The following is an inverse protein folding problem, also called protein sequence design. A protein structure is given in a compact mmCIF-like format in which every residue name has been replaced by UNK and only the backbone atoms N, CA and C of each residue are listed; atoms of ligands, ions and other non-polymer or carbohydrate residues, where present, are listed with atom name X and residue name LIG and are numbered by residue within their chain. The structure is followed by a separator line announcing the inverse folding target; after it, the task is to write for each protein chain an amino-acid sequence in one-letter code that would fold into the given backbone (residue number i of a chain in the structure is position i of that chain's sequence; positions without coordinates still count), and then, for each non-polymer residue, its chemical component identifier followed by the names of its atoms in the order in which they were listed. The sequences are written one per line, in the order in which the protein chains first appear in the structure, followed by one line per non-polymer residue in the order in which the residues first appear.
data_IF_734932943217
#
_entry.id   IF_734932943217
#
_cell.length_a   1.000
_cell.length_b   1.000
_cell.length_c   1.000
_cell.angle_alpha   90.00
_cell.angle_beta   90.00
_cell.angle_gamma   90.00
#
_symmetry.space_group_name_H-M   'P 1'
#
loop_
_entity.id
_entity.type
_entity.pdbx_description
1 polymer ?
#
# COMPACT_ATOMS: atom_id res chain seq x y z
N UNK A 1 -15.71 -16.86 -23.67
CA UNK A 1 -16.09 -16.09 -22.29
C UNK A 1 -17.78 -15.46 -22.56
N UNK A 2 -17.70 -14.59 -23.65
CA UNK A 2 -19.47 -14.03 -23.44
C UNK A 2 -20.35 -15.31 -23.32
N UNK A 3 -19.91 -16.47 -24.22
CA UNK A 3 -21.23 -17.19 -24.39
C UNK A 3 -21.16 -18.07 -23.43
N UNK A 4 -20.44 -18.66 -22.67
CA UNK A 4 -20.67 -19.37 -21.34
C UNK A 4 -21.51 -18.51 -20.13
N UNK A 5 -21.29 -17.13 -20.17
CA UNK A 5 -21.70 -16.29 -19.30
C UNK A 5 -23.17 -16.31 -19.53
N UNK A 6 -23.65 -15.85 -20.96
CA UNK A 6 -24.87 -15.83 -21.37
C UNK A 6 -25.79 -16.42 -21.33
N UNK A 7 -25.30 -18.06 -22.11
CA UNK A 7 -25.86 -19.45 -21.43
C UNK A 7 -26.14 -20.04 -20.28
N UNK A 8 -25.14 -19.66 -19.10
CA UNK A 8 -25.23 -20.05 -17.69
C UNK A 8 -26.51 -18.94 -16.94
N UNK A 9 -26.22 -17.95 -17.54
CA UNK A 9 -27.04 -17.32 -17.08
C UNK A 9 -29.06 -17.28 -17.59
N UNK A 10 -28.91 -17.58 -19.26
CA UNK A 10 -30.32 -18.03 -19.32
C UNK A 10 -30.42 -19.36 -19.02
N UNK A 11 -29.95 -20.16 -18.28
CA UNK A 11 -30.56 -21.24 -17.53
C UNK A 11 -30.31 -21.39 -16.24
N UNK A 12 -30.19 -20.44 -15.56
CA UNK A 12 -31.02 -19.63 -13.88
C UNK A 12 -31.86 -19.26 -14.13
N UNK A 13 -32.10 -18.01 -15.16
CA UNK A 13 -33.15 -17.49 -15.54
C UNK A 13 -34.49 -18.58 -16.07
N UNK A 14 -33.75 -19.23 -16.43
CA UNK A 14 -35.42 -20.60 -16.91
C UNK A 14 -35.79 -21.52 -15.86
N UNK A 15 -34.32 -21.70 -14.99
CA UNK A 15 -34.91 -22.42 -14.02
C UNK A 15 -35.61 -21.97 -12.74
N UNK A 16 -35.57 -20.50 -13.09
CA UNK A 16 -36.13 -19.86 -11.76
C UNK A 16 -37.41 -19.99 -12.31
N UNK A 17 -37.97 -19.95 -13.62
CA UNK A 17 -38.88 -19.46 -13.81
C UNK A 17 -40.11 -21.22 -13.91
N UNK A 18 -39.49 -21.95 -14.15
CA UNK A 18 -40.21 -23.52 -14.20
C UNK A 18 -39.95 -24.09 -13.00
N UNK A 19 -39.79 -23.30 -12.01
CA UNK A 19 -39.93 -23.87 -9.77
C UNK A 19 -38.57 -24.55 -9.63
N UNK A 20 -38.21 -25.59 -10.81
CA UNK A 20 -36.94 -26.56 -10.46
C UNK A 20 -35.41 -26.52 -9.82
N UNK A 21 -35.88 -25.17 -8.97
CA UNK A 21 -34.72 -24.19 -8.47
C UNK A 21 -33.93 -24.87 -7.18
N UNK A 22 -35.03 -25.90 -6.53
CA UNK A 22 -34.37 -27.23 -5.60
C UNK A 22 -33.29 -28.16 -6.40
N UNK A 23 -33.53 -28.81 -7.10
CA UNK A 23 -33.23 -29.86 -7.90
C UNK A 23 -31.99 -29.36 -8.64
N UNK A 24 -32.20 -28.33 -9.60
CA UNK A 24 -31.16 -28.25 -10.64
C UNK A 24 -29.73 -27.26 -9.90
N UNK A 25 -30.21 -26.60 -8.80
CA UNK A 25 -28.84 -26.09 -7.76
C UNK A 25 -27.40 -26.68 -7.64
N UNK A 26 -28.00 -28.41 -7.56
CA UNK A 26 -26.35 -28.95 -7.32
C UNK A 26 -25.90 -29.66 -8.32
N UNK A 27 -26.35 -29.39 -9.63
CA UNK A 27 -25.90 -29.45 -11.08
C UNK A 27 -25.44 -28.63 -11.29
N UNK A 28 -26.07 -27.28 -11.70
CA UNK A 28 -25.40 -26.02 -11.87
C UNK A 28 -24.39 -25.38 -11.31
N UNK A 29 -24.50 -25.67 -9.16
CA UNK A 29 -23.35 -25.42 -8.67
C UNK A 29 -22.05 -26.36 -8.78
N UNK A 30 -22.27 -27.47 -9.01
CA UNK A 30 -21.17 -28.56 -9.68
C UNK A 30 -20.56 -28.31 -10.72
N UNK A 31 -21.36 -28.12 -12.33
CA UNK A 31 -20.57 -27.54 -13.39
C UNK A 31 -19.97 -26.12 -13.03
N UNK A 32 -20.38 -25.22 -12.56
CA UNK A 32 -19.49 -23.62 -12.36
C UNK A 32 -18.64 -24.35 -11.29
N UNK A 33 -18.84 -24.98 -10.25
CA UNK A 33 -17.37 -25.80 -9.93
C UNK A 33 -16.50 -26.14 -10.84
N UNK A 34 -17.28 -27.01 -11.39
CA UNK A 34 -16.03 -27.73 -12.60
C UNK A 34 -15.27 -27.01 -13.57
N UNK A 35 -15.88 -26.08 -13.81
CA UNK A 35 -15.71 -24.82 -15.24
C UNK A 35 -14.55 -24.34 -14.33
N UNK A 36 -14.77 -23.61 -12.97
CA UNK A 36 -13.66 -22.91 -12.37
C UNK A 36 -12.89 -23.56 -12.21
N UNK A 37 -12.63 -25.07 -12.02
CA UNK A 37 -11.27 -26.03 -11.39
C UNK A 37 -10.63 -26.34 -13.30
N UNK A 38 -11.05 -26.54 -13.96
CA UNK A 38 -11.05 -26.51 -15.41
C UNK A 38 -10.47 -25.47 -15.68
N UNK A 39 -10.77 -24.09 -15.77
CA UNK A 39 -10.11 -22.78 -15.99
C UNK A 39 -8.69 -22.93 -14.57
N UNK A 40 -8.73 -22.82 -13.54
CA UNK A 40 -7.72 -23.06 -12.48
C UNK A 40 -6.85 -24.25 -12.81
N UNK A 41 -6.89 -24.99 -13.48
CA UNK A 41 -5.51 -26.13 -13.47
C UNK A 41 -4.99 -25.87 -15.17
N UNK A 42 -6.02 -24.74 -16.39
CA UNK A 42 -5.42 -23.99 -17.40
C UNK A 42 -4.46 -23.35 -17.28
N UNK A 43 -5.27 -22.38 -16.26
CA UNK A 43 -3.97 -21.15 -15.71
C UNK A 43 -2.91 -21.85 -15.09
N UNK A 44 -3.04 -22.43 -14.10
CA UNK A 44 -1.72 -23.47 -13.06
C UNK A 44 -0.66 -24.07 -14.10
N UNK A 45 -1.49 -24.50 -15.45
CA UNK A 45 -0.20 -25.42 -16.16
C UNK A 45 -0.03 -24.07 -17.30
N UNK A 46 -0.41 -22.74 -17.74
CA UNK A 46 0.45 -21.94 -18.23
C UNK A 46 1.41 -21.03 -17.14
N UNK A 47 0.79 -21.06 -16.24
CA UNK A 47 2.11 -20.26 -15.02
C UNK A 47 3.17 -21.75 -15.03
N UNK A 48 2.67 -22.74 -14.61
CA UNK A 48 4.08 -23.74 -14.72
C UNK A 48 5.02 -23.87 -15.59
N UNK A 49 4.23 -23.67 -17.21
CA UNK A 49 5.40 -23.55 -18.42
C UNK A 49 6.36 -21.96 -18.37
N UNK A 50 5.24 -21.32 -17.90
CA UNK A 50 5.97 -20.03 -17.81
C UNK A 50 7.23 -20.12 -17.43
N UNK A 51 6.92 -20.60 -15.34
CA UNK A 51 8.04 -20.92 -14.71
C UNK A 51 8.94 -21.68 -15.04
N UNK A 52 8.73 -22.86 -15.90
CA UNK A 52 9.88 -23.85 -16.49
C UNK A 52 10.63 -22.82 -17.76
N UNK A 53 9.98 -22.13 -18.70
CA UNK A 53 10.73 -21.56 -19.75
C UNK A 53 11.53 -20.54 -18.71
N UNK A 54 11.03 -19.64 -17.51
CA UNK A 54 12.23 -18.70 -16.75
C UNK A 54 13.11 -19.75 -15.91
N UNK A 55 12.87 -21.04 -15.91
CA UNK A 55 14.06 -21.66 -15.28
C UNK A 55 15.03 -22.35 -16.03
N UNK A 56 14.78 -22.10 -17.56
CA UNK A 56 15.82 -22.04 -18.14
C UNK A 56 16.42 -21.14 -19.09
N UNK A 57 15.86 -20.09 -18.59
CA UNK A 57 16.23 -18.87 -19.15
C UNK A 57 17.59 -17.78 -18.36
N UNK A 58 18.55 -18.07 -19.27
CA UNK A 58 20.20 -17.09 -18.66
C UNK A 58 19.41 -16.22 -17.46
N UNK A 59 18.65 -15.21 -17.84
CA UNK A 59 17.89 -14.61 -16.38
C UNK A 59 18.18 -15.41 -15.56
N UNK A 60 17.91 -16.41 -15.11
CA UNK A 60 18.24 -17.35 -13.81
C UNK A 60 19.18 -17.49 -13.43
N UNK A 61 20.63 -17.57 -14.17
CA UNK A 61 21.40 -16.83 -13.36
C UNK A 61 22.21 -16.04 -12.83
N UNK A 62 21.53 -15.09 -13.54
CA UNK A 62 21.41 -13.27 -13.19
C UNK A 62 20.75 -13.42 -11.49
N UNK A 63 19.43 -13.92 -11.60
CA UNK A 63 18.30 -13.48 -10.34
C UNK A 63 19.20 -14.43 -9.23
N UNK A 64 19.54 -15.59 -9.80
CA UNK A 64 20.33 -16.24 -8.36
C UNK A 64 21.64 -15.89 -7.99
N UNK A 65 22.15 -15.20 -8.62
CA UNK A 65 23.51 -13.84 -8.49
C UNK A 65 23.00 -12.72 -7.70
N UNK A 66 21.77 -12.08 -8.02
CA UNK A 66 21.52 -11.58 -7.10
C UNK A 66 20.83 -11.67 -5.65
N UNK A 67 20.19 -12.97 -5.63
CA UNK A 67 19.69 -13.61 -4.50
C UNK A 67 20.66 -14.65 -3.69
N UNK A 68 21.57 -14.46 -4.12
CA UNK A 68 23.05 -14.96 -3.13
C UNK A 68 23.36 -13.36 -2.35
N UNK A 69 23.45 -12.35 -2.90
CA UNK A 69 23.47 -11.38 -1.91
C UNK A 69 23.53 -10.74 -0.65
N UNK A 70 24.17 -10.71 0.38
CA UNK A 70 23.76 -10.55 1.53
C UNK A 70 23.51 -9.12 2.21
N UNK A 71 24.06 -8.23 0.71
CA UNK A 71 23.78 -6.51 1.45
C UNK A 71 23.31 -6.15 0.39
N UNK A 72 22.69 -4.83 0.29
CA UNK A 72 22.38 -3.82 -1.04
C UNK A 72 23.04 -3.48 -1.70
N UNK A 73 24.49 -3.39 -0.70
CA UNK A 73 25.77 -2.52 -1.72
C UNK A 73 25.95 -3.87 -2.72
N UNK A 74 26.09 -4.73 -2.42
CA UNK A 74 26.54 -5.69 -3.42
C UNK A 74 25.31 -5.92 -4.46
N UNK A 75 24.31 -6.46 -3.77
CA UNK A 75 22.96 -6.49 -4.88
C UNK A 75 23.55 -5.36 -5.76
N UNK A 76 23.35 -3.95 -5.55
CA UNK A 76 23.18 -2.70 -6.22
C UNK A 76 24.43 -2.80 -7.45
N UNK A 77 25.84 -3.60 -6.59
CA UNK A 77 26.70 -3.55 -8.09
C UNK A 77 26.90 -4.91 -8.93
N UNK A 78 26.59 -5.85 -8.37
CA UNK A 78 25.86 -7.08 -9.39
C UNK A 78 25.05 -6.66 -10.35
N UNK A 79 23.79 -5.96 -9.62
CA UNK A 79 22.57 -5.63 -10.61
C UNK A 79 23.33 -4.37 -11.61
N UNK A 80 24.23 -3.35 -11.31
CA UNK A 80 24.65 -2.99 -12.71
C UNK A 80 25.25 -3.60 -13.47
N UNK A 81 26.23 -4.44 -13.41
CA UNK A 81 27.60 -5.28 -13.98
C UNK A 81 26.13 -6.23 -15.06
N UNK A 82 25.34 -6.82 -14.35
CA UNK A 82 23.91 -7.32 -14.63
C UNK A 82 23.62 -6.55 -16.12
N UNK A 83 22.89 -5.27 -15.79
CA UNK A 83 22.77 -4.17 -16.81
C UNK A 83 23.64 -3.58 -17.81
N UNK A 84 25.17 -3.76 -17.57
CA UNK A 84 26.19 -2.97 -18.26
C UNK A 84 26.28 -4.70 -19.58
N UNK A 85 26.38 -5.18 -18.89
CA UNK A 85 26.48 -6.67 -20.16
C UNK A 85 25.04 -6.84 -20.62
N UNK A 86 24.14 -6.43 -20.30
CA UNK A 86 22.72 -6.19 -20.67
C UNK A 86 22.67 -5.27 -22.24
N UNK A 87 23.22 -4.09 -21.66
CA UNK A 87 23.19 -3.13 -22.99
C UNK A 87 21.91 -1.88 -22.24
N UNK A 88 21.91 -2.30 -20.82
CA UNK A 88 20.86 -1.53 -20.10
C UNK A 88 21.77 0.15 -19.76
N UNK A 89 22.86 -0.29 -19.54
CA UNK A 89 23.66 1.39 -18.92
C UNK A 89 23.68 2.19 -19.90
N UNK A 90 23.31 1.45 -21.22
CA UNK A 90 23.52 2.74 -22.76
C UNK A 90 22.04 3.71 -22.62
N UNK A 91 21.17 2.72 -22.34
CA UNK A 91 19.73 3.26 -22.13
C UNK A 91 19.81 4.02 -20.82
N UNK A 92 20.26 3.82 -19.91
CA UNK A 92 20.51 5.05 -19.09
C UNK A 92 21.08 5.97 -18.93
N UNK A 93 22.25 6.11 -20.01
CA UNK A 93 23.19 6.83 -20.25
C UNK A 93 22.19 8.29 -21.03
N UNK A 94 21.21 7.17 -22.31
CA UNK A 94 20.78 8.17 -23.07
C UNK A 94 19.56 9.20 -22.34
N UNK A 95 19.88 10.75 -22.71
CA UNK A 95 18.33 11.10 -21.85
C UNK A 95 17.15 11.08 -22.36
N UNK A 96 17.50 11.20 -23.77
CA UNK A 96 16.04 10.88 -24.71
C UNK A 96 15.25 9.74 -23.92
N UNK A 97 13.62 9.86 -24.22
CA UNK A 97 12.86 8.78 -23.99
C UNK A 97 11.42 9.31 -24.12
N UNK A 98 10.71 9.13 -24.51
CA UNK A 98 9.17 9.18 -24.86
C UNK A 98 8.40 9.22 -23.65
N UNK A 99 9.15 8.40 -22.47
CA UNK A 99 8.25 7.70 -20.97
C UNK A 99 8.00 9.24 -19.84
N UNK A 100 9.00 10.39 -20.20
CA UNK A 100 9.01 11.59 -19.18
C UNK A 100 9.49 12.92 -20.24
N UNK A 101 8.90 14.23 -20.20
CA UNK A 101 9.79 15.37 -20.82
C UNK A 101 11.60 15.64 -20.15
N UNK A 102 12.48 15.13 -20.64
CA UNK A 102 13.59 15.17 -20.55
C UNK A 102 14.11 16.55 -20.86
N UNK A 103 13.67 17.36 -21.80
CA UNK A 103 14.14 18.94 -22.12
C UNK A 103 13.91 19.56 -21.01
N UNK A 104 12.99 19.40 -20.33
CA UNK A 104 12.30 20.29 -19.22
C UNK A 104 12.99 20.09 -18.22
N UNK A 105 13.19 18.63 -18.01
CA UNK A 105 14.57 18.10 -16.64
C UNK A 105 15.28 18.81 -16.83
N UNK A 106 15.75 18.65 -17.88
CA UNK A 106 17.46 18.76 -18.18
C UNK A 106 17.37 20.87 -18.02
N UNK A 107 16.51 21.59 -18.57
CA UNK A 107 16.43 23.32 -18.27
C UNK A 107 16.16 23.27 -16.81
N UNK A 108 15.18 22.50 -15.94
CA UNK A 108 15.12 22.77 -14.76
C UNK A 108 16.26 23.00 -13.64
N UNK A 109 16.77 21.51 -14.25
CA UNK A 109 17.84 21.36 -13.56
C UNK A 109 18.89 22.24 -13.02
N UNK A 110 19.63 22.68 -14.92
CA UNK A 110 20.55 23.75 -14.93
C UNK A 110 20.23 25.28 -13.50
N UNK A 111 18.92 25.34 -14.29
CA UNK A 111 17.98 26.29 -13.30
C UNK A 111 18.22 26.54 -11.72
N UNK A 112 17.82 24.90 -11.28
CA UNK A 112 18.03 24.83 -9.65
C UNK A 112 19.65 25.07 -9.07
N UNK A 113 20.17 24.45 -10.38
CA UNK A 113 21.75 24.22 -10.07
C UNK A 113 22.53 26.11 -10.12
N UNK A 114 21.95 26.62 -11.08
CA UNK A 114 22.22 28.17 -11.03
C UNK A 114 21.74 29.11 -9.88
N UNK A 115 20.36 28.87 -9.50
CA UNK A 115 20.14 29.38 -8.11
C UNK A 115 20.25 28.99 -6.79
N UNK A 116 21.02 27.88 -6.84
CA UNK A 116 21.70 27.14 -5.79
C UNK A 116 23.43 27.97 -5.77
N UNK A 117 24.02 27.51 -6.32
CA UNK A 117 25.43 28.14 -6.95
C UNK A 117 25.38 30.22 -6.75
N UNK A 118 24.12 30.71 -6.98
CA UNK A 118 24.12 32.60 -6.60
C UNK A 118 23.70 32.68 -5.38
N UNK A 119 23.44 31.80 -4.34
CA UNK A 119 22.32 31.41 -3.50
C UNK A 119 21.25 32.65 -2.85
N UNK A 120 20.96 32.33 -4.05
CA UNK A 120 19.45 33.54 -4.42
C UNK A 120 17.87 31.97 -3.89
N UNK A 121 17.69 31.78 -2.03
CA UNK A 121 17.22 31.76 -1.72
C UNK A 121 15.95 31.43 -1.99
N UNK A 122 15.50 33.10 -2.71
CA UNK A 122 13.99 33.11 -3.08
C UNK A 122 13.47 32.65 -4.38
N UNK A 123 14.21 32.63 -5.56
CA UNK A 123 14.34 32.19 -6.76
C UNK A 123 14.59 30.56 -6.47
N UNK A 124 15.27 29.94 -5.52
CA UNK A 124 15.45 28.82 -5.16
C UNK A 124 14.08 28.16 -4.72
N UNK A 125 13.44 28.25 -3.53
CA UNK A 125 12.25 28.59 -3.46
C UNK A 125 11.08 28.00 -4.31
N UNK A 126 10.99 28.88 -4.92
CA UNK A 126 9.72 28.67 -6.49
C UNK A 126 10.30 27.72 -7.06
N UNK A 127 11.55 27.95 -7.81
CA UNK A 127 11.49 26.51 -8.47
C UNK A 127 11.80 25.54 -7.84
N UNK A 128 12.07 24.91 -6.81
CA UNK A 128 11.66 23.87 -5.91
C UNK A 128 10.56 23.50 -5.65
N UNK A 129 9.09 24.30 -5.39
CA UNK A 129 7.98 24.20 -5.19
C UNK A 129 7.47 23.54 -6.74
N UNK A 130 8.05 23.46 -8.38
CA UNK A 130 7.74 22.98 -9.28
C UNK A 130 8.24 21.61 -9.32
N UNK A 131 9.82 21.57 -8.60
CA UNK A 131 10.10 20.00 -8.55
C UNK A 131 9.45 18.98 -7.63
N UNK A 132 8.65 19.63 -6.18
CA UNK A 132 8.03 19.12 -5.30
C UNK A 132 6.33 18.68 -5.58
N UNK A 133 6.36 18.77 -6.88
CA UNK A 133 4.73 18.22 -7.38
C UNK A 133 5.09 16.66 -7.72
N UNK A 134 4.11 15.74 -7.42
CA UNK A 134 4.57 14.69 -7.71
C UNK A 134 3.98 14.32 -9.07
N UNK A 135 4.79 13.21 -9.38
CA UNK A 135 5.48 13.21 -10.94
C UNK A 135 5.92 14.37 -12.21
N UNK A 136 6.66 15.51 -10.94
CA UNK A 136 7.29 16.43 -11.85
C UNK A 136 7.95 15.74 -12.96
N UNK A 137 6.88 16.11 -14.43
CA UNK A 137 7.89 16.28 -16.04
C UNK A 137 8.04 14.77 -16.19
N UNK A 138 6.86 13.65 -15.26
CA UNK A 138 6.84 12.46 -15.81
C UNK A 138 7.75 11.64 -15.48
N UNK A 139 8.37 11.93 -14.32
CA UNK A 139 9.69 11.11 -13.62
C UNK A 139 8.98 10.00 -12.63
N UNK A 140 8.17 9.75 -12.48
CA UNK A 140 7.47 8.52 -11.74
C UNK A 140 7.01 7.31 -12.81
N UNK A 141 7.00 7.71 -14.03
CA UNK A 141 6.09 6.90 -15.14
C UNK A 141 6.82 5.49 -14.65
N UNK A 142 6.20 4.65 -14.33
CA UNK A 142 6.71 2.77 -14.26
C UNK A 142 7.88 2.04 -15.25
N UNK A 143 7.52 2.56 -16.62
CA UNK A 143 7.97 1.94 -17.58
C UNK A 143 9.83 2.20 -17.06
N UNK A 144 10.20 3.78 -16.87
CA UNK A 144 11.33 4.20 -16.78
C UNK A 144 12.45 3.50 -15.39
N UNK A 145 11.50 2.71 -14.75
CA UNK A 145 11.94 1.96 -13.25
C UNK A 145 11.99 0.32 -13.72
N UNK A 146 11.09 0.23 -14.78
CA UNK A 146 11.33 -1.55 -14.93
C UNK A 146 12.40 -1.82 -15.98
N UNK A 147 13.32 -0.83 -16.80
CA UNK A 147 14.01 -1.37 -17.99
C UNK A 147 15.40 -1.42 -17.59
N UNK A 148 16.07 -0.84 -16.45
CA UNK A 148 17.21 -1.61 -15.58
C UNK A 148 17.30 -1.68 -14.15
N UNK A 149 17.75 -2.78 -13.44
CA UNK A 149 17.81 -3.33 -12.37
C UNK A 149 18.60 -2.50 -11.35
N UNK A 150 19.54 -1.88 -11.87
CA UNK A 150 20.46 -0.41 -11.01
C UNK A 150 19.73 0.50 -10.56
N UNK A 151 18.77 1.10 -11.60
CA UNK A 151 18.38 2.32 -11.20
C UNK A 151 17.30 2.86 -12.85
N UNK A 152 16.85 4.38 -12.61
CA UNK A 152 16.62 4.72 -13.95
C UNK A 152 17.95 5.62 -14.82
N UNK A 153 17.01 6.52 -15.38
CA UNK A 153 17.76 7.54 -16.51
C UNK A 153 18.63 8.62 -15.56
N UNK A 154 19.94 8.40 -15.77
CA UNK A 154 20.70 9.29 -15.55
C UNK A 154 20.24 10.69 -15.05
N UNK A 155 19.95 11.02 -16.18
CA UNK A 155 19.55 12.45 -15.86
C UNK A 155 18.32 12.48 -14.72
N UNK A 156 17.90 11.82 -14.36
CA UNK A 156 16.63 11.79 -13.65
C UNK A 156 17.32 11.60 -11.97
N UNK A 157 18.27 10.94 -11.79
CA UNK A 157 18.71 10.36 -10.50
C UNK A 157 19.69 12.23 -10.39
N UNK A 158 20.33 12.47 -11.22
CA UNK A 158 20.88 13.92 -11.31
C UNK A 158 20.07 14.64 -10.82
N UNK A 159 18.97 15.06 -11.23
CA UNK A 159 18.40 15.61 -11.04
C UNK A 159 17.28 15.88 -9.86
N UNK A 160 16.84 14.91 -9.27
CA UNK A 160 16.73 14.41 -7.89
C UNK A 160 17.61 14.44 -7.09
N UNK A 161 18.92 14.60 -7.27
CA UNK A 161 19.91 14.88 -5.85
C UNK A 161 20.32 16.16 -6.19
N UNK A 162 20.09 16.69 -6.99
CA UNK A 162 20.19 18.01 -7.63
C UNK A 162 18.84 18.90 -6.40
N UNK A 163 18.22 18.23 -6.76
CA UNK A 163 16.80 18.83 -6.05
C UNK A 163 17.08 18.62 -4.32
N UNK A 164 17.01 17.57 -3.79
CA UNK A 164 17.80 16.81 -2.70
C UNK A 164 19.59 18.56 -2.00
N UNK A 165 19.96 18.29 -2.74
CA UNK A 165 21.09 19.16 -2.47
C UNK A 165 20.55 21.14 -2.10
N UNK A 166 19.98 20.98 -3.59
CA UNK A 166 18.98 22.72 -3.03
C UNK A 166 17.84 22.53 -2.21
N UNK A 167 17.25 21.10 -1.29
CA UNK A 167 16.75 21.18 -0.04
C UNK A 167 17.47 21.37 1.15
N UNK A 168 18.79 20.95 1.02
CA UNK A 168 19.90 21.21 2.21
C UNK A 168 20.65 22.72 2.22
N UNK A 169 20.59 23.39 1.38
CA UNK A 169 20.95 24.51 1.30
C UNK A 169 20.00 25.86 1.49
N UNK A 170 18.57 25.00 1.68
CA UNK A 170 18.06 26.06 2.24
C UNK A 170 17.38 25.76 4.01
N UNK A 171 18.30 24.95 3.79
CA UNK A 171 18.28 24.56 5.81
C UNK A 171 19.33 25.54 6.29
N UNK A 172 20.16 25.74 5.51
CA UNK A 172 21.30 26.71 6.78
C UNK A 172 21.30 28.80 6.74
N UNK A 173 19.73 28.67 6.14
CA UNK A 173 19.13 30.26 5.95
C UNK A 173 18.57 30.35 7.46
N UNK A 174 19.14 31.60 7.78
CA UNK A 174 19.03 32.52 8.68
C UNK A 174 17.66 32.70 9.59
N UNK A 175 17.42 33.11 10.72
CA UNK A 175 16.44 33.13 11.45
C UNK A 175 15.20 34.60 11.17
N UNK A 176 15.64 35.51 10.42
CA UNK A 176 15.21 36.69 9.08
C UNK A 176 14.07 35.19 8.41
N UNK A 177 14.14 34.50 7.81
CA UNK A 177 13.74 33.78 7.04
C UNK A 177 12.89 33.04 7.42
N UNK A 178 12.38 32.58 8.92
CA UNK A 178 12.08 31.85 9.44
C UNK A 178 10.24 31.87 8.45
N UNK A 179 9.78 32.27 8.82
CA UNK A 179 8.52 32.54 8.30
C UNK A 179 7.96 32.52 6.72
N UNK A 180 9.11 32.41 5.79
CA UNK A 180 9.04 32.05 4.73
C UNK A 180 9.55 30.66 4.69
N UNK A 181 10.52 30.19 4.99
CA UNK A 181 10.53 28.63 5.43
C UNK A 181 9.83 28.03 5.58
N UNK A 182 9.15 28.23 6.90
CA UNK A 182 7.83 27.39 7.17
C UNK A 182 6.75 27.83 6.48
N UNK A 183 6.41 28.49 5.81
CA UNK A 183 5.45 28.64 4.43
C UNK A 183 5.89 28.00 3.42
N UNK A 184 7.40 27.89 2.78
CA UNK A 184 7.50 27.40 1.81
C UNK A 184 7.58 25.49 2.44
N UNK A 185 8.15 25.22 3.37
CA UNK A 185 7.58 23.96 3.83
C UNK A 185 6.57 23.52 4.02
N UNK A 186 5.36 23.76 4.12
CA UNK A 186 4.13 23.63 4.53
C UNK A 186 3.29 23.32 2.97
N UNK A 187 3.84 24.33 1.87
CA UNK A 187 3.16 23.94 0.67
C UNK A 187 4.02 23.04 0.27
N UNK A 188 5.36 23.08 -0.11
CA UNK A 188 6.02 21.90 -0.21
C UNK A 188 5.24 20.47 0.14
N UNK A 189 5.19 20.27 1.53
CA UNK A 189 5.00 19.13 2.21
C UNK A 189 3.29 19.43 1.84
N UNK A 190 2.73 19.60 1.36
CA UNK A 190 0.92 19.58 0.80
C UNK A 190 1.38 19.15 -0.61
N UNK A 191 2.44 19.91 -1.38
CA UNK A 191 2.54 19.40 -3.10
C UNK A 191 3.53 18.10 -3.09
N UNK A 192 3.96 17.78 -2.22
CA UNK A 192 4.53 16.12 -2.52
C UNK A 192 3.96 15.17 -2.05
N UNK A 193 3.41 15.48 -0.79
CA UNK A 193 2.41 14.53 0.06
C UNK A 193 3.81 13.81 1.20
N UNK A 194 3.14 12.91 1.46
CA UNK A 194 3.59 11.90 2.47
C UNK A 194 4.36 10.36 1.92
N UNK A 195 5.41 9.71 2.82
CA UNK A 195 5.23 8.24 2.04
C UNK A 195 4.24 7.20 3.88
N UNK A 196 3.94 6.36 3.03
CA UNK A 196 3.42 5.16 4.04
C UNK A 196 4.16 4.04 3.66
N UNK A 197 4.23 3.29 4.94
CA UNK A 197 4.20 1.94 5.17
C UNK A 197 2.96 1.49 4.75
N UNK A 198 2.59 0.64 4.30
CA UNK A 198 1.64 -0.79 4.21
C UNK A 198 1.76 -1.88 4.55
N UNK A 199 0.99 -2.80 5.52
CA UNK A 199 1.53 -4.27 5.82
C UNK A 199 0.07 -4.74 5.70
N UNK A 200 0.24 -5.38 4.59
CA UNK A 200 -1.32 -6.53 4.36
C UNK A 200 -1.35 -7.22 5.25
N UNK A 201 -2.07 -7.95 4.97
CA UNK A 201 -3.14 -9.19 5.97
C UNK A 201 -1.69 -10.31 5.03
N UNK A 202 -2.10 -11.67 6.39
CA UNK A 202 -1.42 -12.80 5.47
C UNK A 202 -1.12 -13.55 6.40
N UNK A 203 -1.78 -13.69 7.54
CA UNK A 203 -2.00 -14.76 8.85
C UNK A 203 -0.55 -15.11 9.04
N UNK A 204 0.21 -16.18 9.21
CA UNK A 204 1.75 -16.37 9.52
C UNK A 204 2.92 -15.89 8.60
N UNK A 205 2.47 -15.44 7.37
CA UNK A 205 3.35 -14.91 6.39
C UNK A 205 3.58 -13.62 6.88
N UNK A 206 2.53 -13.16 7.63
CA UNK A 206 2.92 -11.45 8.41
C UNK A 206 4.26 -10.99 8.55
N UNK A 207 5.13 -12.83 8.97
CA UNK A 207 6.29 -12.33 10.24
C UNK A 207 7.45 -11.47 8.85
N UNK A 208 7.27 -12.09 7.53
CA UNK A 208 8.20 -11.49 6.66
C UNK A 208 8.22 -9.88 6.45
N UNK A 209 6.32 -9.07 6.97
CA UNK A 209 7.06 -7.53 7.40
C UNK A 209 8.22 -7.18 8.25
N UNK A 210 8.49 -8.25 9.73
CA UNK A 210 9.75 -7.85 10.24
C UNK A 210 11.37 -7.63 9.40
N UNK A 211 11.03 -8.00 8.49
CA UNK A 211 12.18 -8.15 7.48
C UNK A 211 12.54 -6.85 6.35
N UNK A 212 11.15 -6.49 6.07
CA UNK A 212 11.19 -5.28 5.14
C UNK A 212 11.29 -4.08 6.36
N UNK A 213 10.54 -4.33 7.55
CA UNK A 213 11.21 -2.90 8.48
C UNK A 213 12.20 -3.04 8.73
N UNK A 214 12.74 -4.31 9.04
CA UNK A 214 14.14 -4.06 9.16
C UNK A 214 15.02 -3.31 8.81
N UNK A 215 14.76 -3.82 7.24
CA UNK A 215 15.67 -3.10 6.17
C UNK A 215 15.40 -1.57 5.99
N UNK A 216 13.96 -1.41 5.76
CA UNK A 216 13.85 0.30 6.02
C UNK A 216 14.41 0.47 7.47
N UNK A 217 14.16 0.32 8.16
CA UNK A 217 15.07 0.61 9.54
C UNK A 217 16.48 0.57 9.41
N UNK A 218 17.31 -0.12 9.10
CA UNK A 218 18.64 -0.19 9.03
C UNK A 218 19.21 1.06 7.96
N UNK A 219 18.28 1.13 6.87
CA UNK A 219 18.87 2.49 6.24
C UNK A 219 18.43 3.72 6.46
N UNK A 220 17.56 3.68 7.80
CA UNK A 220 17.23 5.24 8.27
C UNK A 220 16.02 5.58 6.96
N UNK A 221 14.94 4.69 6.53
CA UNK A 221 14.18 4.92 5.26
C UNK A 221 12.75 4.58 6.30
N UNK A 222 12.40 4.02 6.75
CA UNK A 222 11.06 3.95 7.59
C UNK A 222 10.09 5.06 7.69
N UNK A 223 9.22 4.90 6.55
CA UNK A 223 8.14 6.02 6.83
C UNK A 223 7.40 6.61 8.41
N UNK A 224 7.04 7.19 8.18
CA UNK A 224 6.71 7.82 9.68
C UNK A 224 5.33 7.34 9.36
N UNK A 225 4.55 7.25 9.02
CA UNK A 225 2.85 6.35 8.68
C UNK A 225 3.07 5.32 8.38
N UNK A 226 2.26 4.66 8.96
CA UNK A 226 2.22 3.00 9.59
C UNK A 226 0.91 2.62 9.23
N UNK A 227 0.37 2.10 8.37
CA UNK A 227 -0.62 0.94 7.86
C UNK A 227 -0.67 -0.49 8.38
N UNK A 228 -1.38 -0.91 8.85
CA UNK A 228 -1.71 -2.14 9.37
C UNK A 228 -2.74 -3.41 8.98
N UNK A 229 -3.12 -4.04 8.31
CA UNK A 229 -4.51 -5.32 8.46
C UNK A 229 -4.14 -6.42 8.79
N UNK A 230 -4.81 -7.04 9.90
CA UNK A 230 -5.09 -8.15 10.05
C UNK A 230 -2.94 -8.56 10.91
N UNK A 231 -2.71 -9.36 10.53
CA UNK A 231 -1.06 -9.58 10.84
C UNK A 231 0.15 -8.73 10.12
N UNK A 232 -0.82 -8.12 9.43
CA UNK A 232 0.78 -6.30 9.33
C UNK A 232 0.10 -5.94 10.19
N UNK A 233 -1.17 -5.43 11.26
CA UNK A 233 -1.72 -4.73 12.02
C UNK A 233 -0.26 -5.03 13.82
N UNK A 234 -0.31 -6.60 13.72
CA UNK A 234 0.70 -6.60 14.75
C UNK A 234 1.72 -6.23 14.68
N UNK A 235 2.26 -6.33 13.48
CA UNK A 235 4.08 -5.67 12.94
C UNK A 235 3.67 -4.25 13.08
N UNK A 236 2.39 -3.54 12.84
CA UNK A 236 2.91 -2.22 12.51
C UNK A 236 2.82 -1.27 14.29
N UNK A 237 1.69 -1.98 15.45
CA UNK A 237 1.64 -1.89 16.50
C UNK A 237 2.98 -2.24 17.16
N UNK A 238 3.37 -3.27 16.48
CA UNK A 238 5.55 -2.77 17.37
C UNK A 238 5.70 -2.07 16.93
N UNK A 239 5.97 -1.62 15.95
CA UNK A 239 6.94 -0.83 15.24
C UNK A 239 6.20 0.84 15.48
N UNK A 240 5.24 1.33 15.59
CA UNK A 240 4.79 2.50 16.08
C UNK A 240 4.24 2.63 17.83
N UNK A 241 5.02 1.84 18.79
CA UNK A 241 4.75 2.31 20.30
C UNK A 241 6.15 1.63 20.73
N UNK A 242 6.92 1.53 20.19
CA UNK A 242 8.42 1.13 20.20
C UNK A 242 8.86 2.69 19.95
N UNK A 243 9.95 2.98 20.84
CA UNK A 243 10.99 3.73 20.69
C UNK A 243 12.16 3.28 19.23
N UNK A 244 13.26 3.89 18.52
CA UNK A 244 13.67 3.48 17.67
C UNK A 244 14.75 2.40 17.72
N UNK A 245 15.77 2.76 19.11
CA UNK A 245 16.15 1.99 20.11
C UNK A 245 15.79 0.70 20.27
N UNK A 246 14.56 0.98 20.73
CA UNK A 246 14.04 -0.46 21.72
C UNK A 246 13.27 -1.64 20.09
N UNK A 247 12.81 -0.42 19.04
CA UNK A 247 12.73 -1.38 17.85
C UNK A 247 13.97 -2.03 17.39
N UNK A 248 14.97 -1.45 17.22
CA UNK A 248 16.15 -1.73 16.77
C UNK A 248 16.60 -2.86 17.70
N UNK A 249 16.48 -3.00 18.72
CA UNK A 249 16.93 -4.00 19.83
C UNK A 249 16.39 -5.74 19.72
N UNK A 250 14.62 -5.25 19.44
CA UNK A 250 13.70 -6.36 19.21
C UNK A 250 14.02 -6.75 17.74
N UNK A 251 14.43 -6.37 16.72
CA UNK A 251 14.34 -6.88 15.09
C UNK A 251 15.75 -7.77 15.14
N UNK A 252 17.67 -6.71 15.42
CA UNK A 252 18.36 -7.57 15.49
C UNK A 252 18.35 -8.56 16.48
N UNK A 253 18.08 -8.74 18.06
CA UNK A 253 18.20 -10.10 18.70
C UNK A 253 17.05 -10.95 18.38
N UNK A 254 15.79 -10.46 18.30
CA UNK A 254 14.79 -11.33 17.58
C UNK A 254 14.18 -12.41 18.74
N UNK A 255 15.28 -12.92 19.47
CA UNK A 255 14.79 -13.71 20.66
C UNK A 255 12.99 -13.39 21.62
N UNK A 256 13.13 -11.95 22.01
CA UNK A 256 11.96 -11.70 22.36
C UNK A 256 10.51 -12.11 21.15
N UNK A 257 10.58 -11.84 19.88
CA UNK A 257 9.80 -11.51 18.96
C UNK A 257 9.79 -13.06 18.33
N UNK A 258 10.39 -13.87 18.76
CA UNK A 258 10.49 -14.88 18.48
C UNK A 258 9.91 -16.14 20.02
N UNK A 259 10.06 -15.67 21.01
CA UNK A 259 9.78 -16.34 22.52
C UNK A 259 8.04 -15.54 22.20
N UNK A 260 7.36 -14.84 22.00
CA UNK A 260 6.19 -14.08 21.19
C UNK A 260 5.47 -14.45 20.51
N UNK A 261 6.30 -14.38 19.62
CA UNK A 261 5.33 -15.07 18.22
C UNK A 261 5.04 -16.43 18.38
N UNK A 262 6.19 -17.28 18.63
CA UNK A 262 6.41 -18.76 18.71
C UNK A 262 5.89 -19.36 19.74
N UNK A 263 6.70 -19.57 20.89
CA UNK A 263 6.70 -20.38 21.90
C UNK A 263 5.52 -20.02 22.88
N UNK A 264 5.42 -18.96 23.74
CA UNK A 264 4.32 -18.36 24.09
C UNK A 264 2.97 -17.56 23.28
N UNK A 265 3.46 -17.56 22.12
CA UNK A 265 2.37 -17.13 21.08
C UNK A 265 0.97 -17.78 20.06
N UNK A 266 0.36 -17.16 19.31
CA UNK A 266 -0.85 -17.66 18.54
C UNK A 266 -0.30 -18.87 17.61
N UNK A 267 0.91 -19.35 17.73
CA UNK A 267 1.31 -20.66 16.89
C UNK A 267 1.82 -21.71 17.82
N UNK A 268 1.51 -21.38 19.04
CA UNK A 268 2.09 -22.81 19.84
C UNK A 268 0.58 -23.60 20.04
N UNK A 269 1.25 -24.67 20.19
CA UNK A 269 -0.09 -26.26 20.09
C UNK A 269 0.29 -27.05 18.84
N UNK A 270 0.19 -28.36 19.05
CA UNK A 270 0.15 -29.44 18.03
C UNK A 270 -1.43 -29.01 17.26
N UNK A 271 -1.13 -29.33 16.00
CA UNK A 271 -2.04 -29.14 15.36
C UNK A 271 -3.66 -30.01 15.48
N UNK A 272 -3.42 -30.98 15.93
CA UNK A 272 -4.04 -31.92 16.59
C UNK A 272 -5.26 -31.57 17.40
N UNK A 273 -4.68 -30.54 18.50
CA UNK A 273 -4.90 -29.72 19.24
C UNK A 273 -5.78 -28.69 18.97
N UNK A 274 -5.37 -27.80 18.23
CA UNK A 274 -6.26 -26.53 17.01
C UNK A 274 -7.13 -27.39 16.75
N UNK A 275 -7.51 -28.40 15.61
CA UNK A 275 -8.37 -29.22 15.25
C UNK A 275 -9.50 -29.07 16.13
N UNK A 276 -9.18 -30.15 17.05
CA UNK A 276 -10.10 -30.70 18.00
C UNK A 276 -10.82 -29.17 18.66
N UNK A 277 -10.03 -28.65 19.06
CA UNK A 277 -10.29 -26.65 19.62
C UNK A 277 -11.65 -26.26 18.34
N UNK A 278 -11.20 -26.21 17.22
CA UNK A 278 -12.33 -25.88 16.05
C UNK A 278 -13.70 -26.67 15.95
N UNK A 279 -12.97 -28.07 16.28
CA UNK A 279 -14.52 -29.19 15.87
C UNK A 279 -15.59 -28.83 17.50
N UNK A 280 -14.70 -28.56 18.54
CA UNK A 280 -15.37 -28.19 19.83
C UNK A 280 -16.00 -26.52 20.09
N UNK A 281 -15.32 -25.58 19.57
CA UNK A 281 -15.65 -24.44 19.86
C UNK A 281 -16.10 -23.54 18.58
N UNK A 282 -15.50 -24.31 17.72
CA UNK A 282 -15.93 -23.18 16.14
C UNK A 282 -14.45 -22.36 16.22
N UNK A 283 -13.86 -22.17 16.97
CA UNK A 283 -12.48 -21.16 16.85
C UNK A 283 -10.94 -22.23 18.23
N UNK A 284 -10.18 -21.43 17.49
CA UNK A 284 -8.84 -21.98 18.41
C UNK A 284 -8.71 -21.29 19.41
N UNK A 285 -8.86 -19.79 19.38
CA UNK A 285 -8.21 -18.89 20.57
C UNK A 285 -9.36 -18.15 21.32
N UNK A 286 -9.27 -18.28 22.58
CA UNK A 286 -9.93 -17.17 23.35
C UNK A 286 -9.39 -15.84 23.67
N UNK A 287 -10.58 -14.66 22.90
CA UNK A 287 -10.32 -13.73 23.00
C UNK A 287 -9.84 -12.65 24.20
N UNK A 288 -9.78 -13.46 25.09
CA UNK A 288 -9.21 -12.90 26.79
C UNK A 288 -8.20 -13.13 26.50
N UNK A 289 -7.33 -14.46 26.33
CA UNK A 289 -5.81 -14.91 26.54
C UNK A 289 -5.13 -14.41 24.94
N UNK A 290 -6.13 -14.07 24.36
CA UNK A 290 -5.53 -13.32 22.25
C UNK A 290 -5.04 -11.96 23.19
N UNK A 291 -6.07 -11.24 23.06
CA UNK A 291 -6.28 -9.95 23.76
C UNK A 291 -4.52 -9.75 24.74
N UNK A 292 -4.82 -10.62 26.12
CA UNK A 292 -3.44 -10.46 26.57
C UNK A 292 -2.19 -10.59 25.93
N UNK A 293 -2.07 -11.45 25.25
CA UNK A 293 -1.18 -11.32 24.39
C UNK A 293 -0.91 -10.36 23.32
N UNK A 294 -1.69 -9.85 22.83
CA UNK A 294 -1.88 -8.64 21.90
C UNK A 294 -1.15 -7.23 22.79
N UNK A 295 -1.45 -7.13 23.82
CA UNK A 295 -0.87 -5.94 24.53
C UNK A 295 0.60 -6.25 25.05
N UNK A 296 1.40 -6.86 24.09
CA UNK A 296 2.53 -7.12 24.47
C UNK A 296 3.43 -6.31 23.34
N UNK A 297 2.45 -6.61 21.88
CA UNK A 297 3.09 -6.06 20.92
C UNK A 297 2.58 -4.33 20.69
N UNK A 298 1.52 -4.33 21.60
CA UNK A 298 0.95 -2.48 21.44
C UNK A 298 1.80 -2.18 22.90
N UNK A 299 2.31 -2.89 23.34
CA UNK A 299 2.59 -2.44 24.87
C UNK A 299 1.47 -2.03 25.66
N UNK A 300 0.14 -2.13 25.63
CA UNK A 300 -1.06 -1.65 26.22
C UNK A 300 -1.44 -0.19 25.69
N UNK A 301 -0.86 0.06 24.64
CA UNK A 301 -0.90 1.85 24.58
C UNK A 301 -2.00 1.94 23.88
N UNK A 302 -2.89 3.43 24.00
CA UNK A 302 -3.59 3.87 22.85
C UNK A 302 -3.62 4.58 21.99
N UNK A 303 -3.78 4.82 20.71
CA UNK A 303 -3.27 5.22 19.35
C UNK A 303 -2.38 6.70 19.69
N UNK A 304 -3.16 7.25 20.33
CA UNK A 304 -2.63 8.39 21.01
C UNK A 304 -1.41 8.61 21.80
N UNK A 305 -1.61 7.58 22.60
CA UNK A 305 -0.43 7.58 23.82
C UNK A 305 0.72 7.14 22.66
N UNK A 306 0.72 5.94 21.87
CA UNK A 306 1.70 5.41 20.76
C UNK A 306 2.27 6.47 19.99
N UNK A 307 1.25 7.32 19.57
CA UNK A 307 1.26 8.66 18.66
C UNK A 307 2.05 10.24 19.06
N UNK A 308 2.33 9.73 20.70
CA UNK A 308 2.64 10.92 21.57
C UNK A 308 4.04 9.83 21.98
N UNK A 309 4.72 8.64 22.12
CA UNK A 309 5.63 8.26 22.44
C UNK A 309 6.90 8.44 21.24
N UNK A 310 5.99 7.99 20.06
CA UNK A 310 6.98 7.86 18.75
C UNK A 310 7.37 8.53 18.16
N UNK A 311 6.10 9.59 18.11
CA UNK A 311 6.01 10.37 16.25
C UNK A 311 5.20 10.05 15.13
N UNK A 312 5.33 8.21 15.20
CA UNK A 312 5.08 7.60 13.82
C UNK A 312 3.52 7.31 14.03
N UNK A 313 2.55 7.87 13.11
CA UNK A 313 1.16 7.59 12.99
C UNK A 313 0.89 5.82 12.98
N UNK A 314 0.19 5.65 13.60
CA UNK A 314 -0.23 3.92 13.29
C UNK A 314 -1.64 4.39 12.29
N UNK A 315 -2.01 3.49 12.02
CA UNK A 315 -2.81 3.29 11.38
C UNK A 315 -3.78 1.90 11.25
N UNK A 316 -5.05 1.34 11.52
CA UNK A 316 -4.96 -0.39 11.67
C UNK A 316 -6.44 -0.02 11.13
N UNK A 317 -6.62 -1.00 9.90
CA UNK A 317 -7.96 -1.13 9.26
C UNK A 317 -8.81 -2.32 9.96
N UNK A 318 -10.22 -2.18 10.28
CA UNK A 318 -11.08 -2.91 10.95
C UNK A 318 -11.84 -2.71 10.00
N UNK A 319 -13.15 -3.67 9.72
CA UNK A 319 -14.19 -3.95 9.00
C UNK A 319 -15.38 -4.25 9.86
N UNK A 320 -16.33 -3.82 10.21
CA UNK A 320 -17.90 -3.94 11.08
C UNK A 320 -18.46 -5.67 10.29
N UNK A 321 -18.39 -6.36 11.48
CA UNK A 321 -19.23 -7.11 11.30
C UNK A 321 -21.05 -6.97 10.80
N UNK A 322 -21.11 -6.22 11.90
CA UNK A 322 -22.51 -5.94 12.20
C UNK A 322 -22.54 -4.12 12.29
N UNK A 323 -23.25 -3.67 11.68
CA UNK A 323 -23.44 -1.92 11.53
C UNK A 323 -25.09 -1.72 11.32
N UNK A 324 -25.74 -1.22 12.21
CA UNK A 324 -26.53 -0.31 11.84
C UNK A 324 -27.33 -0.12 10.04
N UNK A 325 -26.48 -0.29 9.32
CA UNK A 325 -26.56 -0.47 8.23
C UNK A 325 -26.02 -1.94 7.58
N UNK A 326 -26.72 -2.64 6.63
CA UNK A 326 -26.10 -3.57 5.65
C UNK A 326 -24.78 -3.49 4.88
N UNK A 327 -24.05 -1.88 4.77
CA UNK A 327 -22.81 -2.05 4.21
C UNK A 327 -21.90 -0.58 5.25
N UNK A 328 -21.91 -0.57 6.27
CA UNK A 328 -20.94 0.31 6.60
C UNK A 328 -19.44 0.13 6.28
N UNK A 329 -18.71 1.37 5.76
CA UNK A 329 -17.59 1.04 4.82
C UNK A 329 -16.62 0.48 5.97
N UNK A 330 -15.83 0.45 5.72
CA UNK A 330 -14.11 -0.15 6.72
C UNK A 330 -13.78 1.32 7.41
N UNK A 331 -13.43 0.60 8.72
CA UNK A 331 -13.25 1.64 9.36
C UNK A 331 -11.56 1.71 9.76
N UNK A 332 -10.70 2.93 9.40
CA UNK A 332 -9.76 3.49 10.04
C UNK A 332 -9.26 4.17 11.10
N UNK A 333 -8.73 3.03 11.85
CA UNK A 333 -8.49 3.33 13.46
C UNK A 333 -7.42 3.93 13.88
N UNK A 334 -6.59 5.39 13.83
CA UNK A 334 -5.37 5.74 13.75
C UNK A 334 -5.80 6.99 15.07
N UNK A 335 -4.47 7.75 15.60
CA UNK A 335 -4.71 8.60 16.51
C UNK A 335 -5.74 10.17 16.55
N UNK A 336 -5.73 10.00 14.84
CA UNK A 336 -7.29 11.14 14.72
C UNK A 336 -8.26 10.86 14.94
N UNK A 337 -8.18 9.63 14.47
CA UNK A 337 -10.18 9.26 14.12
C UNK A 337 -10.51 8.34 15.77
N UNK A 338 -9.55 7.83 16.16
CA UNK A 338 -9.65 6.98 17.49
C UNK A 338 -8.72 7.13 18.11
N UNK A 339 -8.80 8.31 19.09
CA UNK A 339 -7.23 8.40 19.74
C UNK A 339 -7.41 7.52 21.04
N UNK A 340 -8.59 7.27 21.68
CA UNK A 340 -8.39 6.52 22.94
C UNK A 340 -8.37 4.95 22.85
N UNK A 341 -8.97 4.84 21.77
CA UNK A 341 -9.15 2.89 21.51
C UNK A 341 -7.36 2.56 21.68
N UNK A 342 -7.75 1.38 22.56
CA UNK A 342 -6.90 0.42 22.86
C UNK A 342 -5.95 -0.34 21.64
N UNK A 343 -4.74 -0.06 21.49
CA UNK A 343 -4.27 -0.80 20.01
C UNK A 343 -4.15 -2.27 20.52
N UNK A 344 -4.16 -3.11 21.30
CA UNK A 344 -4.36 -4.13 21.26
C UNK A 344 -5.81 -4.38 20.61
N UNK A 345 -6.41 -4.45 21.32
CA UNK A 345 -8.11 -4.75 20.99
C UNK A 345 -8.50 -4.16 19.20
N UNK A 346 -7.86 -2.94 19.01
CA UNK A 346 -7.93 -2.84 17.28
C UNK A 346 -7.36 -4.23 16.72
N UNK A 347 -6.45 -4.11 17.20
CA UNK A 347 -5.45 -5.47 16.14
C UNK A 347 -6.10 -6.62 16.57
N UNK A 348 -6.70 -7.18 17.73
CA UNK A 348 -8.10 -8.16 17.76
C UNK A 348 -9.20 -8.27 16.14
N UNK A 349 -9.56 -6.93 16.50
CA UNK A 349 -10.52 -6.65 15.92
C UNK A 349 -10.12 -6.82 14.35
N UNK A 350 -9.02 -6.49 14.04
CA UNK A 350 -8.56 -6.49 12.67
C UNK A 350 -7.92 -7.82 11.63
N UNK A 351 -7.65 -8.71 12.93
CA UNK A 351 -7.70 -10.21 12.93
C UNK A 351 -8.27 -10.98 13.25
N UNK A 352 -10.03 -10.75 13.16
CA UNK A 352 -10.95 -12.11 13.45
C UNK A 352 -11.15 -12.62 12.01
N UNK A 353 -10.51 -13.88 12.24
CA UNK A 353 -10.71 -14.64 11.27
C UNK A 353 -11.52 -15.54 11.55
N UNK A 354 -12.73 -16.05 10.90
CA UNK A 354 -13.71 -17.17 10.96
C UNK A 354 -13.00 -18.33 11.73
N UNK A 355 -13.23 -19.28 12.48
CA UNK A 355 -12.20 -20.09 13.17
C UNK A 355 -11.16 -19.66 13.89
N UNK A 356 -10.76 -18.69 13.49
CA UNK A 356 -9.22 -18.70 14.44
C UNK A 356 -9.92 -18.09 15.55
N UNK A 357 -10.33 -16.48 15.60
CA UNK A 357 -11.30 -15.98 16.98
C UNK A 357 -12.55 -15.42 16.48
N UNK A 358 -13.55 -15.18 17.64
CA UNK A 358 -14.60 -14.58 17.32
C UNK A 358 -14.92 -13.02 17.00
N UNK A 359 -15.92 -12.76 16.24
CA UNK A 359 -15.84 -11.09 16.33
C UNK A 359 -15.80 -10.28 17.79
N UNK A 360 -14.65 -9.60 17.76
CA UNK A 360 -14.68 -8.87 18.99
C UNK A 360 -15.38 -7.28 18.60
N UNK A 361 -15.65 -6.73 20.17
CA UNK A 361 -15.79 -5.04 19.88
C UNK A 361 -14.06 -4.36 20.31
N UNK A 362 -14.51 -3.13 19.77
CA UNK A 362 -12.87 -2.48 20.22
C UNK A 362 -13.06 -2.09 21.60
N UNK A 363 -11.85 -1.78 22.21
CA UNK A 363 -11.96 -1.38 23.68
C UNK A 363 -11.37 0.46 23.58
N UNK A 364 -12.04 1.23 24.14
CA UNK A 364 -11.29 2.76 23.90
C UNK A 364 -10.90 2.70 26.36
N UNK A 365 -10.14 3.62 26.45
CA UNK A 365 -9.47 3.93 27.25
C UNK A 365 -10.20 4.87 28.16
N UNK A 366 -11.00 4.64 28.76
CA UNK A 366 -11.59 6.10 29.59
C UNK A 366 -10.96 7.06 30.46
N UNK A 367 -11.60 8.14 31.09
CA UNK A 367 -10.94 8.78 32.19
C UNK A 367 -10.10 8.41 33.28
N UNK A 368 -10.68 7.58 33.36
CA UNK A 368 -10.26 6.48 34.30
C UNK A 368 -9.25 5.62 34.56
N UNK A 369 -8.76 5.52 33.06
CA UNK A 369 -7.78 4.76 32.90
C UNK A 369 -8.11 3.06 32.88
N UNK A 370 -9.77 2.88 32.83
CA UNK A 370 -9.97 1.64 32.67
C UNK A 370 -10.06 1.16 31.10
N UNK A 371 -10.69 -0.10 30.97
CA UNK A 371 -11.04 0.10 29.28
C UNK A 371 -12.94 -0.53 29.12
N UNK A 372 -13.60 0.38 28.58
CA UNK A 372 -14.77 0.43 28.22
C UNK A 372 -14.87 -0.08 26.83
N UNK A 373 -16.34 -0.67 26.21
CA UNK A 373 -16.57 -0.67 25.18
C UNK A 373 -16.61 0.40 24.15
N UNK A 374 -16.18 0.52 22.95
CA UNK A 374 -16.36 1.54 22.26
C UNK A 374 -17.60 1.68 21.51
N UNK A 375 -17.96 2.86 21.69
CA UNK A 375 -19.54 3.43 21.22
C UNK A 375 -20.53 2.68 22.01
N UNK A 376 -20.66 2.80 23.54
CA UNK A 376 -21.88 2.27 23.99
C UNK A 376 -22.54 3.27 24.58
N UNK A 377 -22.92 4.28 23.92
CA UNK A 377 -23.72 5.70 23.85
C UNK A 377 -25.32 6.02 23.90
N UNK A 378 -25.75 4.88 23.27
CA UNK A 378 -27.01 4.48 23.00
C UNK A 378 -27.49 3.26 23.63
N UNK A 379 -28.24 3.11 24.52
CA UNK A 379 -28.68 1.90 25.38
C UNK A 379 -29.58 1.47 24.44
N UNK A 380 -29.20 0.89 23.10
CA UNK A 380 -29.38 -0.41 22.23
C UNK A 380 -28.20 -1.48 22.41
N UNK A 381 -28.34 -2.61 23.15
CA UNK A 381 -27.79 -3.70 22.83
C UNK A 381 -27.11 -4.30 22.14
N UNK A 382 -26.91 -3.61 21.34
CA UNK A 382 -26.23 -4.32 19.82
C UNK A 382 -24.86 -3.85 19.63
N UNK A 383 -23.68 -4.37 20.28
CA UNK A 383 -22.29 -4.00 20.01
C UNK A 383 -21.55 -4.30 18.58
N UNK A 384 -21.30 -3.06 18.54
CA UNK A 384 -20.94 -3.07 17.01
C UNK A 384 -19.29 -4.40 17.11
N UNK A 385 -19.89 -5.17 16.24
CA UNK A 385 -18.70 -7.04 16.12
C UNK A 385 -17.70 -6.23 15.06
N UNK A 386 -16.72 -6.30 15.25
CA UNK A 386 -15.48 -6.03 13.97
C UNK A 386 -15.08 -7.72 13.58
N UNK A 387 -14.89 -7.65 11.91
CA UNK A 387 -14.39 -9.16 11.48
C UNK A 387 -12.86 -8.05 10.84
N UNK A 388 -12.29 -9.09 10.53
CA UNK A 388 -10.56 -8.89 9.58
C UNK A 388 -10.61 -7.71 8.38
N UNK A 389 -9.63 -7.22 8.93
CA UNK A 389 -9.67 -5.68 8.00
C UNK A 389 -9.26 -6.13 6.32
N UNK A 390 -8.65 -7.34 6.45
CA UNK A 390 -8.09 -7.61 5.26
C UNK A 390 -9.26 -8.32 4.16
N UNK A 391 -10.29 -8.30 4.76
CA UNK A 391 -11.43 -8.75 3.81
C UNK A 391 -12.04 -7.74 2.51
N UNK A 392 -12.03 -6.30 3.39
CA UNK A 392 -12.53 -5.31 2.78
C UNK A 392 -11.22 -3.90 2.21
N UNK A 393 -10.45 -3.94 3.67
CA UNK A 393 -9.78 -2.78 3.07
C UNK A 393 -7.68 -3.06 3.58
N UNK A 394 -7.33 -4.11 2.81
CA UNK A 394 -5.96 -5.01 3.03
C UNK A 394 -5.25 -3.53 2.98
N UNK A 395 -5.40 -2.79 1.77
CA UNK A 395 -4.45 -1.96 1.28
C UNK A 395 -5.24 -0.99 1.09
N UNK A 396 -5.61 0.13 2.16
CA UNK A 396 -6.55 1.29 1.97
C UNK A 396 -5.51 2.78 1.49
N UNK A 397 -5.03 2.82 0.10
CA UNK A 397 -4.41 3.55 0.15
C UNK A 397 -5.36 4.95 -0.36
N UNK A 398 -6.19 4.71 -0.96
CA UNK A 398 -7.29 5.86 -1.30
C UNK A 398 -7.73 6.75 0.41
N UNK A 399 -7.78 5.71 1.52
CA UNK A 399 -8.31 7.02 2.78
C UNK A 399 -6.55 7.34 3.53
N UNK A 400 -5.86 5.97 3.35
CA UNK A 400 -4.14 7.03 3.89
C UNK A 400 -3.87 8.79 2.94
N UNK A 401 -4.18 8.41 2.06
CA UNK A 401 -4.20 10.06 1.02
C UNK A 401 -5.08 11.02 1.36
N UNK A 402 -6.35 10.33 1.80
CA UNK A 402 -7.42 11.22 2.39
C UNK A 402 -7.01 12.02 3.77
N UNK A 403 -6.45 11.29 4.45
CA UNK A 403 -6.21 11.67 5.89
C UNK A 403 -5.03 11.98 5.97
N UNK A 404 -4.00 11.68 5.47
CA UNK A 404 -2.63 11.83 5.98
C UNK A 404 -1.79 12.78 4.59
N UNK A 405 -2.20 13.20 3.46
CA UNK A 405 -1.69 13.91 2.35
C UNK A 405 -0.98 12.38 2.13
N UNK A 406 -0.88 11.11 1.86
CA UNK A 406 0.22 10.13 1.25
C UNK A 406 -0.39 10.29 -0.43
N UNK A 407 0.89 10.33 -1.09
CA UNK A 407 1.49 10.52 -2.03
C UNK A 407 2.00 8.99 -2.46
N UNK A 408 3.23 8.57 -1.47
CA UNK A 408 4.14 7.39 -2.19
C UNK A 408 3.86 6.33 -0.88
N UNK A 409 3.69 5.05 -1.45
CA UNK A 409 3.31 3.79 -0.36
C UNK A 409 4.11 2.63 -0.96
N UNK A 410 4.65 2.25 0.11
CA UNK A 410 5.52 1.14 0.22
C UNK A 410 4.42 0.02 0.34
N UNK A 411 4.15 -1.11 -0.15
CA UNK A 411 3.13 -2.49 -0.15
C UNK A 411 3.68 -3.38 0.55
N UNK A 412 3.55 -3.69 1.76
CA UNK A 412 4.33 -4.82 1.82
C UNK A 412 3.27 -5.95 1.36
N UNK A 413 3.06 -7.02 1.05
CA UNK A 413 2.27 -8.00 0.70
C UNK A 413 2.53 -9.48 0.85
N UNK A 414 1.92 -10.32 1.85
CA UNK A 414 2.76 -11.34 1.42
C UNK A 414 1.57 -12.60 1.46
N UNK A 415 0.31 -12.40 1.22
CA UNK A 415 -0.94 -13.02 0.50
C UNK A 415 -0.76 -13.66 -0.17
N UNK A 416 -0.57 -15.73 0.16
CA UNK A 416 0.22 -16.61 -0.72
C UNK A 416 -0.78 -16.28 -1.87
N UNK A 417 -2.20 -16.10 -2.00
CA UNK A 417 -2.97 -16.33 -3.08
C UNK A 417 -2.81 -15.44 -4.18
N UNK A 418 -1.84 -14.14 -3.78
CA UNK A 418 -1.47 -13.53 -4.93
C UNK A 418 -0.20 -13.65 -5.98
N UNK A 419 0.61 -14.60 -5.51
CA UNK A 419 1.87 -15.19 -5.73
C UNK A 419 1.30 -15.74 -7.34
N UNK A 420 0.82 -16.59 -7.38
CA UNK A 420 -0.07 -17.26 -8.83
C UNK A 420 -0.14 -16.25 -9.83
N UNK A 421 -0.70 -14.88 -8.97
CA UNK A 421 -1.06 -13.72 -10.30
C UNK A 421 0.01 -12.47 -10.26
N UNK A 422 1.11 -12.44 -9.49
CA UNK A 422 2.45 -11.77 -9.66
C UNK A 422 3.44 -12.05 -10.76
N UNK A 423 3.03 -11.59 -11.92
CA UNK A 423 4.31 -11.49 -12.39
C UNK A 423 5.95 -10.55 -12.52
N UNK A 424 6.78 -10.81 -12.38
CA UNK A 424 8.04 -10.24 -11.92
C UNK A 424 8.11 -8.78 -13.45
N UNK A 425 7.77 -7.64 -12.66
CA UNK A 425 8.44 -6.59 -14.10
C UNK A 425 9.69 -6.96 -14.38
N UNK A 426 10.56 -8.15 -14.88
CA UNK A 426 11.55 -8.07 -15.10
C UNK A 426 12.27 -7.47 -16.31
N UNK A 427 13.17 -5.99 -16.23
CA UNK A 427 13.93 -5.49 -17.06
C UNK A 427 13.61 -6.03 -18.60
N UNK A 428 12.28 -5.69 -19.35
CA UNK A 428 12.22 -6.19 -20.10
C UNK A 428 13.02 -5.24 -21.29
N UNK A 429 14.14 -5.73 -22.38
CA UNK A 429 14.46 -4.93 -23.16
C UNK A 429 13.01 -4.92 -23.67
N UNK A 430 12.47 -3.65 -23.86
CA UNK A 430 11.56 -3.29 -25.10
C UNK A 430 12.26 -3.96 -26.32
N UNK A 431 11.53 -4.85 -26.73
CA UNK A 431 11.20 -4.76 -28.12
C UNK A 431 11.53 -3.50 -28.85
N UNK A 432 12.92 -3.29 -29.86
CA UNK A 432 13.38 -2.48 -30.52
C UNK A 432 11.69 -1.96 -31.25
N UNK A 433 11.04 -1.18 -31.02
CA UNK A 433 10.55 -0.98 -32.16
C UNK A 433 10.21 -0.71 -33.13
N UNK A 434 10.06 -1.45 -34.55
CA UNK A 434 10.47 -0.68 -35.67
C UNK A 434 9.88 0.30 -35.88
N UNK A 435 11.24 1.22 -36.48
CA UNK A 435 10.81 2.38 -37.10
C UNK A 435 9.81 2.38 -38.33
N UNK A 436 8.62 2.55 -38.18
CA UNK A 436 8.05 3.29 -39.51
C UNK A 436 6.61 3.30 -39.28
N UNK A 437 6.01 4.71 -38.60
CA UNK A 437 4.90 5.41 -39.68
C UNK A 437 3.87 4.72 -39.13
N UNK A 438 2.42 5.55 -38.41
CA UNK A 438 1.61 5.86 -38.13
C UNK A 438 1.09 7.11 -38.42
N UNK A 439 0.51 8.10 -38.77
CA UNK A 439 -0.09 9.52 -37.83
C UNK A 439 -0.97 9.37 -36.99
N UNK A 440 -0.71 9.44 -35.73
CA UNK A 440 -1.72 9.54 -35.39
C UNK A 440 -2.50 11.00 -35.33
N UNK A 441 -3.89 10.68 -35.64
CA UNK A 441 -4.69 11.80 -35.84
C UNK A 441 -4.62 12.83 -34.71
N UNK A 442 -4.33 14.20 -34.97
CA UNK A 442 -4.67 15.07 -33.94
C UNK A 442 -5.99 14.79 -33.03
N UNK A 443 -5.87 14.80 -31.71
CA UNK A 443 -7.14 15.28 -31.07
C UNK A 443 -7.06 16.94 -30.80
N UNK A 444 -8.22 17.80 -31.58
CA UNK A 444 -8.85 18.86 -30.96
C UNK A 444 -9.14 18.88 -30.15
N UNK A 445 -9.12 19.43 -28.37
CA UNK A 445 -9.60 20.02 -27.49
C UNK A 445 -8.82 20.25 -26.58
N UNK A 446 -8.48 21.46 -26.60
CA UNK A 446 -8.52 22.59 -25.59
C UNK A 446 -8.05 23.92 -26.33
N UNK A 447 -9.33 24.92 -25.76
CA UNK A 447 -9.15 26.07 -26.20
C UNK A 447 -9.50 26.82 -27.44
N UNK A 448 -10.60 27.41 -27.75
CA UNK A 448 -10.65 28.62 -28.28
C UNK A 448 -12.10 29.28 -28.17
N UNK A 449 -12.19 30.65 -27.44
CA UNK A 449 -13.06 31.24 -26.66
C UNK A 449 -14.24 31.59 -27.73
N UNK A 450 -15.66 31.25 -26.87
CA UNK A 450 -16.90 31.79 -28.00
C UNK A 450 -17.14 33.28 -27.34
N UNK A 451 -17.15 34.22 -28.38
CA UNK A 451 -17.78 35.70 -28.21
C UNK A 451 -18.34 35.70 -29.33
N UNK A 452 -19.18 36.31 -29.47
CA UNK A 452 -20.87 37.13 -30.76
C UNK A 452 -21.36 36.12 -31.32
N UNK A 453 -22.61 36.63 -31.01
CA UNK A 453 -23.86 37.10 -31.66
C UNK A 453 -24.93 36.31 -31.31
N UNK A 454 -26.00 37.68 -31.68
CA UNK A 454 -26.37 38.86 -31.43
C UNK A 454 -27.35 38.82 -30.10
N UNK A 455 -27.45 39.84 -30.07
CA UNK A 455 -28.86 40.51 -29.16
C UNK A 455 -30.28 40.42 -29.43
N UNK A 456 -31.28 39.48 -29.11
CA UNK A 456 -33.09 39.98 -28.93
C UNK A 456 -33.42 39.62 -27.87
N UNK A 457 -34.03 40.70 -27.06
CA UNK A 457 -35.01 40.38 -26.16
C UNK A 457 -36.27 39.76 -26.52
N UNK A 458 -36.60 39.46 -25.01
CA UNK A 458 -37.86 39.55 -24.82
C UNK A 458 -37.92 38.57 -23.04
N UNK A 459 -38.58 39.76 -22.37
CA UNK A 459 -39.45 39.58 -21.69
C UNK A 459 -39.75 38.38 -20.36
N UNK A 460 -39.91 38.78 -19.07
CA UNK A 460 -40.62 37.79 -18.09
C UNK A 460 -41.93 36.55 -18.74
N UNK A 461 -41.46 35.47 -17.54
CA UNK A 461 -41.90 35.23 -16.89
C UNK A 461 -42.40 34.13 -15.50
N UNK A 462 -42.76 34.29 -14.30
CA UNK A 462 -42.52 33.46 -13.13
C UNK A 462 -43.51 32.48 -13.47
N UNK A 463 -42.72 30.78 -13.09
CA UNK A 463 -43.84 29.93 -12.42
C UNK A 463 -42.98 29.01 -11.60
N UNK A 464 -42.99 28.91 -10.38
CA UNK A 464 -43.44 27.88 -9.44
C UNK A 464 -43.74 26.34 -9.83
N UNK A 465 -43.37 25.43 -8.66
CA UNK A 465 -43.95 23.73 -8.84
C UNK A 465 -42.94 23.09 -9.67
N UNK A 466 -42.18 21.58 -8.76
CA UNK A 466 -42.46 21.13 -7.75
C UNK A 466 -41.59 20.79 -7.33
#
# INVERSE_FOLDING_TARGET
MWLLWVTGGAVVVLCRLVGTHRVLRWPIFLFICAAIAVELVAYVLVRLTMRAMHSVSRNRAHERLLESCTSYADWAQQAATIDAVGGRDEWRKEPASADYDWRHVLAHMERLKAARLAGDSSTLSGLLLHSLRTNAFGELEPDLYSRARSGTKHLLEQYRDEVCRCLRSLRAVTLAEREQSRTFCLTARASLGGTALVLSGGALFGVFHFGVVKALLDARMLPSVICGASAGAVVAAVVCTRSENELTHILHDKADLFREMGSHGPFFGSLLWKLRQVMRCGRIYNYVDWLRHMRWFSKGMTFKEAFDHTGRVLNISCTPLRSRGRRAPPLQLNHISSPHVDIASAVCASACVPMLIEPVSLLEKGEDGQLHPYHDSDGDDERISMRDGSYEADVPLECLASIFGITFSIVSQVNPHVVPFYAWVTGTKAAVEPLCALPHPRSPLYGKPILDMPTHQLTHQSTQQL
#
